data_IF_456651623690
#
_entry.id   IF_456651623690
#
_cell.length_a   1.000
_cell.length_b   1.000
_cell.length_c   1.000
_cell.angle_alpha   90.00
_cell.angle_beta   90.00
_cell.angle_gamma   90.00
#
_symmetry.space_group_name_H-M   'P 1'
#
loop_
_entity.id
_entity.type
_entity.pdbx_description
1 polymer ?
#
# COMPACT_ATOMS: atom_id res chain seq x y z
N UNK A 1 13.45 84.96 -22.30
CA UNK A 1 14.43 83.82 -22.31
C UNK A 1 13.23 82.39 -23.02
N UNK A 2 14.07 82.59 -24.70
CA UNK A 2 13.49 81.66 -25.66
C UNK A 2 13.56 80.06 -25.23
N UNK A 3 12.56 79.53 -25.75
CA UNK A 3 12.65 78.39 -26.12
C UNK A 3 14.09 77.85 -26.94
N UNK A 4 14.23 75.99 -26.29
CA UNK A 4 14.69 75.25 -27.09
C UNK A 4 14.30 73.91 -26.59
N UNK A 5 13.33 72.97 -27.31
CA UNK A 5 13.07 71.73 -27.17
C UNK A 5 13.89 70.87 -28.24
N UNK A 6 13.69 69.76 -28.23
CA UNK A 6 14.09 68.55 -29.19
C UNK A 6 15.09 68.38 -30.01
N UNK A 7 15.65 66.76 -30.03
CA UNK A 7 16.58 66.07 -31.22
C UNK A 7 17.94 65.66 -31.20
N UNK A 8 18.99 64.97 -30.56
CA UNK A 8 18.87 64.15 -31.18
C UNK A 8 20.30 63.31 -31.06
N UNK A 9 20.08 61.91 -30.99
CA UNK A 9 21.22 61.32 -30.98
C UNK A 9 22.75 60.80 -30.46
N UNK A 10 23.17 59.79 -29.77
CA UNK A 10 24.21 59.10 -30.08
C UNK A 10 24.33 57.80 -28.93
N UNK A 11 24.75 56.76 -28.94
CA UNK A 11 25.37 55.43 -27.90
C UNK A 11 24.03 54.82 -27.74
N UNK A 12 24.11 53.77 -28.07
CA UNK A 12 24.61 52.04 -28.33
C UNK A 12 24.67 51.39 -27.22
N UNK A 13 24.36 50.24 -27.21
CA UNK A 13 24.37 48.53 -26.64
C UNK A 13 24.62 48.90 -25.03
N UNK A 14 23.86 48.55 -24.21
CA UNK A 14 24.17 47.38 -22.92
C UNK A 14 22.77 46.31 -22.64
N UNK A 15 22.71 45.01 -23.00
CA UNK A 15 22.60 43.71 -22.40
C UNK A 15 21.32 43.84 -21.94
N UNK A 16 20.53 42.55 -22.62
CA UNK A 16 19.76 41.22 -22.08
C UNK A 16 19.37 41.54 -20.39
N UNK A 17 18.68 41.34 -19.88
CA UNK A 17 18.04 40.56 -18.81
C UNK A 17 16.48 40.11 -19.76
N UNK A 18 17.19 39.66 -20.23
CA UNK A 18 15.39 38.69 -20.48
C UNK A 18 15.47 38.09 -18.85
N UNK A 19 13.73 38.70 -18.81
CA UNK A 19 12.70 38.29 -18.13
C UNK A 19 12.65 37.08 -18.91
N UNK A 20 12.71 36.04 -18.23
CA UNK A 20 12.19 34.52 -18.48
C UNK A 20 11.57 34.52 -17.26
N UNK A 21 9.93 35.08 -17.73
CA UNK A 21 8.86 34.73 -17.59
C UNK A 21 9.03 33.02 -17.89
N UNK A 22 10.07 31.74 -17.24
CA UNK A 22 8.85 30.51 -18.00
C UNK A 22 7.54 30.88 -18.05
N UNK A 23 7.42 30.03 -19.01
CA UNK A 23 6.42 30.00 -19.47
C UNK A 23 5.75 28.79 -18.32
N UNK A 24 4.63 29.43 -17.69
CA UNK A 24 3.78 28.53 -17.13
C UNK A 24 3.16 27.34 -17.77
N UNK A 25 3.76 26.55 -18.68
CA UNK A 25 3.57 25.42 -19.05
C UNK A 25 3.48 24.54 -17.76
N UNK A 26 2.82 24.57 -16.81
CA UNK A 26 2.57 23.58 -16.48
C UNK A 26 3.18 22.59 -16.48
N UNK A 27 4.00 22.31 -15.26
CA UNK A 27 4.84 20.81 -14.89
C UNK A 27 3.23 20.48 -14.34
N UNK A 28 3.46 19.25 -15.39
CA UNK A 28 2.47 18.52 -15.60
C UNK A 28 2.39 17.11 -14.24
N UNK A 29 2.73 17.93 -12.81
CA UNK A 29 3.34 16.87 -12.19
C UNK A 29 2.58 16.21 -11.83
N UNK A 30 3.62 14.49 -12.19
CA UNK A 30 2.76 12.93 -12.96
C UNK A 30 2.00 12.79 -11.70
N UNK A 31 1.09 12.08 -11.80
CA UNK A 31 0.32 10.88 -10.69
C UNK A 31 1.24 10.20 -9.86
N UNK A 32 1.51 10.17 -8.31
CA UNK A 32 2.77 9.38 -7.77
C UNK A 32 1.48 8.48 -7.15
N UNK A 33 1.95 7.03 -6.75
CA UNK A 33 1.36 6.59 -6.24
C UNK A 33 2.58 6.49 -4.54
N UNK A 34 1.73 7.06 -3.63
CA UNK A 34 2.79 6.79 -1.71
C UNK A 34 1.49 6.51 -1.04
N UNK A 35 3.07 6.70 -0.11
CA UNK A 35 1.82 6.29 1.28
C UNK A 35 2.62 7.71 1.92
N UNK A 36 1.72 7.81 3.03
CA UNK A 36 2.21 9.02 3.73
C UNK A 36 1.54 8.60 5.44
N UNK A 37 2.40 9.08 6.30
CA UNK A 37 2.41 8.95 7.72
C UNK A 37 2.20 10.07 8.60
N UNK A 38 1.31 10.11 8.90
CA UNK A 38 0.93 11.10 9.80
C UNK A 38 2.15 11.37 11.20
N UNK A 39 1.84 13.14 11.25
CA UNK A 39 3.20 13.20 11.90
C UNK A 39 3.13 12.53 13.71
N UNK A 40 1.73 12.07 14.21
CA UNK A 40 1.99 11.10 15.18
C UNK A 40 2.30 10.14 15.22
N UNK A 41 2.76 9.51 13.94
CA UNK A 41 3.11 7.68 13.38
C UNK A 41 2.08 6.68 13.58
N UNK A 42 0.64 7.49 13.96
CA UNK A 42 -0.26 6.20 14.50
C UNK A 42 -1.45 6.33 12.65
N UNK A 43 -1.60 7.01 11.80
CA UNK A 43 -1.75 6.62 10.23
C UNK A 43 -0.88 6.41 9.03
N UNK A 44 -0.87 5.67 8.20
CA UNK A 44 -0.70 5.50 7.21
C UNK A 44 -1.93 5.58 6.09
N UNK A 45 -1.38 6.73 5.21
CA UNK A 45 -2.13 7.12 4.08
C UNK A 45 -2.06 6.97 2.41
N UNK A 46 -2.38 5.71 1.79
CA UNK A 46 -2.33 5.34 0.11
C UNK A 46 -2.92 6.50 -0.54
N UNK A 47 -1.99 7.24 -1.56
CA UNK A 47 -2.78 8.38 -2.25
C UNK A 47 -2.43 7.82 -3.66
N UNK A 48 -2.74 8.70 -4.52
CA UNK A 48 -2.33 8.67 -6.37
C UNK A 48 -3.07 9.86 -6.86
N UNK A 49 -2.10 10.75 -6.72
CA UNK A 49 -2.33 12.01 -6.66
C UNK A 49 -0.84 12.52 -7.00
N UNK A 50 -0.99 14.19 -7.10
CA UNK A 50 0.23 14.82 -7.56
C UNK A 50 0.91 15.68 -6.63
N UNK A 51 0.48 15.36 -5.08
CA UNK A 51 0.36 16.37 -3.60
C UNK A 51 1.59 15.66 -3.04
N UNK A 52 2.03 14.87 -3.21
CA UNK A 52 2.98 13.96 -2.44
C UNK A 52 4.43 15.08 -2.32
N UNK A 53 4.78 15.92 -2.91
CA UNK A 53 6.04 16.74 -2.89
C UNK A 53 5.37 17.67 -1.89
N UNK A 54 3.89 18.14 -1.70
CA UNK A 54 3.71 19.48 -0.95
C UNK A 54 3.06 18.76 0.55
N UNK A 55 2.92 17.50 0.64
CA UNK A 55 2.39 16.93 1.94
C UNK A 55 3.64 16.82 3.40
N UNK A 56 3.03 17.48 4.12
CA UNK A 56 3.93 17.31 5.54
C UNK A 56 3.83 15.92 5.95
N UNK A 57 5.43 15.84 6.67
CA UNK A 57 5.76 14.35 7.42
C UNK A 57 6.36 13.32 6.58
N UNK A 58 6.30 11.82 6.92
CA UNK A 58 7.12 10.83 6.25
C UNK A 58 6.21 10.48 5.43
N UNK A 59 7.30 10.52 3.48
CA UNK A 59 6.72 9.87 2.59
C UNK A 59 7.13 9.17 2.29
N UNK A 60 6.50 7.52 1.57
CA UNK A 60 7.54 6.48 0.88
C UNK A 60 6.71 6.76 -0.55
N UNK A 61 7.18 6.15 -1.74
CA UNK A 61 6.89 5.94 -2.76
C UNK A 61 6.68 4.78 -2.77
N UNK A 62 4.99 4.12 -3.51
CA UNK A 62 4.74 3.10 -3.32
C UNK A 62 5.56 1.74 -3.77
N UNK A 63 6.48 2.33 -4.53
CA UNK A 63 7.72 1.09 -4.75
C UNK A 63 8.76 1.26 -3.68
N UNK A 64 9.14 2.04 -2.86
CA UNK A 64 10.40 2.79 -1.93
C UNK A 64 10.48 1.05 -0.97
N UNK A 65 11.38 1.09 -1.08
CA UNK A 65 11.87 -0.08 -0.14
C UNK A 65 12.45 0.00 0.95
N UNK A 66 13.03 -0.67 2.09
CA UNK A 66 13.95 -0.86 3.16
C UNK A 66 14.68 -2.47 2.76
N UNK A 67 15.75 -2.65 3.17
CA UNK A 67 16.24 -3.52 3.26
C UNK A 67 16.09 -4.62 4.77
N UNK A 68 15.69 -5.75 4.71
CA UNK A 68 15.78 -7.01 5.79
C UNK A 68 16.55 -8.09 4.96
N UNK A 69 17.66 -7.79 5.31
CA UNK A 69 18.58 -9.09 4.94
C UNK A 69 19.17 -8.31 3.92
N UNK A 70 18.49 -9.32 2.92
CA UNK A 70 18.40 -10.00 1.84
C UNK A 70 17.20 -9.55 0.80
N UNK A 71 16.01 -9.41 1.64
CA UNK A 71 14.40 -9.57 1.65
C UNK A 71 13.85 -7.83 1.35
N UNK A 72 13.60 -7.60 0.52
CA UNK A 72 12.95 -6.02 0.32
C UNK A 72 11.62 -6.01 1.05
N UNK A 73 11.40 -5.15 1.69
CA UNK A 73 10.18 -4.72 2.30
C UNK A 73 9.77 -3.21 1.92
N UNK A 74 8.82 -3.24 1.95
CA UNK A 74 8.33 -1.88 1.84
C UNK A 74 8.43 -0.52 2.57
N UNK A 75 8.72 0.87 2.46
CA UNK A 75 9.70 1.07 3.46
C UNK A 75 9.07 1.49 4.78
N UNK A 76 7.28 1.98 4.91
CA UNK A 76 6.55 2.37 5.39
C UNK A 76 5.89 1.04 6.18
N UNK A 77 6.29 -0.36 5.61
CA UNK A 77 6.13 -1.56 6.80
C UNK A 77 6.85 -1.88 8.17
N UNK A 78 6.15 -2.61 8.85
CA UNK A 78 7.28 -3.54 9.87
C UNK A 78 8.40 -3.95 9.59
N UNK A 79 9.67 -4.82 10.43
CA UNK A 79 9.97 -6.03 9.86
C UNK A 79 10.19 -7.02 10.92
N UNK A 80 11.07 -8.20 10.40
CA UNK A 80 11.46 -9.00 11.65
C UNK A 80 12.16 -8.05 12.67
N UNK A 81 13.06 -7.48 12.59
CA UNK A 81 14.07 -7.03 13.39
C UNK A 81 13.38 -5.46 14.54
N UNK A 82 12.24 -4.95 13.66
CA UNK A 82 11.91 -3.49 13.90
C UNK A 82 10.59 -3.55 13.46
N UNK A 83 9.64 -4.31 14.55
CA UNK A 83 7.92 -4.12 14.32
C UNK A 83 7.39 -2.64 14.35
N UNK A 84 6.68 -2.58 13.32
CA UNK A 84 5.67 -1.05 13.72
C UNK A 84 4.45 -1.73 14.88
N UNK A 85 4.63 -0.58 15.72
CA UNK A 85 3.92 -0.55 17.22
C UNK A 85 2.94 0.30 17.38
N UNK A 86 3.11 1.78 16.18
CA UNK A 86 2.61 2.67 15.99
C UNK A 86 1.42 3.27 15.50
N UNK A 87 1.33 2.09 14.16
CA UNK A 87 0.42 3.00 13.31
C UNK A 87 -0.55 1.84 13.54
N UNK A 88 -1.87 2.30 13.75
CA UNK A 88 -3.16 2.21 14.48
C UNK A 88 -4.28 2.26 13.59
N UNK A 89 -4.32 2.68 12.65
CA UNK A 89 -5.02 2.91 11.11
C UNK A 89 -4.31 3.13 10.03
N UNK A 90 -5.17 2.50 8.61
CA UNK A 90 -4.34 2.58 7.21
C UNK A 90 -5.93 3.86 6.79
N UNK A 91 -5.34 4.04 6.10
CA UNK A 91 -6.69 5.03 4.98
C UNK A 91 -6.39 5.00 3.35
N UNK A 92 -7.23 4.16 2.50
CA UNK A 92 -6.63 4.20 1.14
C UNK A 92 -7.67 5.35 0.85
N UNK A 93 -7.20 6.54 0.41
CA UNK A 93 -7.46 7.71 -0.12
C UNK A 93 -8.19 7.32 -1.57
N UNK A 94 -9.76 7.52 -1.69
CA UNK A 94 -10.14 8.47 -2.81
C UNK A 94 -9.25 8.03 -3.83
N UNK A 95 -8.69 8.65 -4.30
CA UNK A 95 -7.17 8.73 -5.58
C UNK A 95 -6.60 7.91 -5.32
N UNK A 96 -6.51 6.64 -4.92
CA UNK A 96 -6.07 5.53 -4.75
C UNK A 96 -7.27 4.55 -5.28
N UNK A 97 -7.99 4.66 -5.97
CA UNK A 97 -8.74 3.69 -6.74
C UNK A 97 -8.66 3.72 -8.25
N UNK A 98 -7.68 4.49 -8.83
CA UNK A 98 -7.24 4.29 -9.99
C UNK A 98 -6.07 3.74 -10.39
N UNK A 99 -5.05 3.42 -8.93
CA UNK A 99 -3.23 2.87 -8.90
C UNK A 99 -4.06 1.59 -9.34
N UNK A 100 -3.17 0.59 -9.86
CA UNK A 100 -3.08 -0.82 -10.12
C UNK A 100 -1.68 -1.13 -9.83
N UNK A 101 -1.61 -1.89 -8.27
CA UNK A 101 -0.60 -2.53 -7.94
C UNK A 101 -0.48 -3.89 -8.82
N UNK A 102 0.99 -4.46 -8.80
CA UNK A 102 1.39 -5.45 -9.40
C UNK A 102 1.43 -6.54 -8.03
N UNK A 103 2.06 -5.52 -7.41
CA UNK A 103 2.55 -6.95 -5.83
C UNK A 103 1.61 -5.89 -4.88
N UNK A 104 0.72 -6.19 -3.83
CA UNK A 104 0.90 -6.03 -2.27
C UNK A 104 1.86 -6.64 -1.44
N UNK A 105 2.61 -7.14 -1.63
CA UNK A 105 3.28 -8.38 -0.66
C UNK A 105 4.38 -7.24 0.09
N UNK A 106 3.82 -8.07 1.72
CA UNK A 106 4.49 -7.38 2.71
C UNK A 106 3.93 -5.83 2.79
N UNK A 107 2.66 -5.24 2.23
CA UNK A 107 2.03 -3.30 2.38
C UNK A 107 2.05 -3.57 3.76
N UNK A 108 1.49 -4.25 4.65
CA UNK A 108 1.12 -4.16 6.22
C UNK A 108 1.73 -5.30 7.12
N UNK A 109 3.13 -5.65 6.73
CA UNK A 109 3.85 -6.76 7.42
C UNK A 109 4.51 -6.08 8.90
N UNK A 110 4.10 -6.82 9.59
CA UNK A 110 4.67 -6.50 10.90
C UNK A 110 4.34 -5.03 11.54
N UNK A 111 3.04 -4.98 10.80
CA UNK A 111 2.15 -3.91 11.58
C UNK A 111 1.29 -4.07 12.88
N UNK A 112 2.11 -4.02 14.08
CA UNK A 112 1.53 -5.55 15.07
C UNK A 112 0.42 -4.15 15.87
N UNK A 113 0.08 -3.09 15.80
CA UNK A 113 -0.81 -2.09 16.05
C UNK A 113 -2.24 -1.81 15.13
N UNK A 114 -1.62 -2.87 14.24
CA UNK A 114 -2.78 -1.75 13.25
C UNK A 114 -4.16 -2.73 13.69
N UNK A 115 -5.30 -1.84 13.97
CA UNK A 115 -6.43 -2.46 14.66
C UNK A 115 -7.65 -2.06 13.41
N UNK A 116 -7.49 -1.25 12.25
CA UNK A 116 -8.34 -0.13 11.14
C UNK A 116 -8.05 -0.32 9.96
N UNK A 117 -8.66 -0.58 9.16
CA UNK A 117 -8.32 -0.23 7.67
C UNK A 117 -9.63 0.19 7.03
N UNK A 118 -9.43 1.50 6.52
CA UNK A 118 -10.35 2.36 5.98
C UNK A 118 -10.31 2.50 4.25
N UNK A 119 -11.54 2.23 3.48
CA UNK A 119 -11.14 2.52 2.13
C UNK A 119 -10.78 1.60 1.28
N UNK A 120 -10.56 0.40 2.24
CA UNK A 120 -10.09 -0.75 1.43
C UNK A 120 -10.77 -1.03 -0.67
N UNK A 121 -12.13 -0.20 -0.43
CA UNK A 121 -12.71 -0.56 -1.81
C UNK A 121 -11.97 0.48 -2.80
N UNK A 122 -11.13 1.34 -2.42
CA UNK A 122 -10.24 1.73 -3.58
C UNK A 122 -8.38 1.29 -3.39
N UNK A 123 -8.60 0.09 -2.90
CA UNK A 123 -7.60 -0.71 -3.67
C UNK A 123 -7.77 -1.27 -4.21
N UNK A 124 -7.16 -1.27 -5.67
CA UNK A 124 -8.28 -1.99 -6.97
C UNK A 124 -6.68 -2.88 -7.07
N UNK A 125 -6.85 -4.08 -6.48
CA UNK A 125 -6.14 -5.48 -6.41
C UNK A 125 -6.09 -6.20 -8.12
N UNK A 126 -6.81 -6.23 -9.20
CA UNK A 126 -7.12 -6.99 -10.74
C UNK A 126 -5.95 -7.05 -10.85
N UNK A 127 -4.72 -6.30 -10.75
CA UNK A 127 -3.70 -6.82 -11.59
C UNK A 127 -2.48 -7.05 -10.59
N UNK A 128 -2.77 -7.94 -9.30
CA UNK A 128 -1.83 -7.88 -8.11
C UNK A 128 -1.84 -9.14 -8.42
N UNK A 129 -0.46 -10.19 -8.99
CA UNK A 129 0.13 -11.57 -8.75
C UNK A 129 0.38 -11.96 -7.26
N UNK A 130 0.80 -10.99 -6.53
CA UNK A 130 1.90 -11.24 -5.13
C UNK A 130 1.20 -10.68 -4.31
N UNK A 131 0.33 -11.72 -3.38
CA UNK A 131 -0.11 -11.10 -2.16
C UNK A 131 0.67 -11.28 -0.72
N UNK A 132 1.73 -11.73 -0.60
CA UNK A 132 2.59 -12.71 0.27
C UNK A 132 2.45 -11.87 1.48
N UNK A 133 2.24 -12.55 2.52
CA UNK A 133 2.48 -11.47 4.12
C UNK A 133 1.90 -10.20 3.71
N UNK A 134 0.83 -10.13 3.28
CA UNK A 134 0.22 -8.55 2.94
C UNK A 134 -0.23 -7.68 4.47
N UNK A 135 -0.57 -8.61 4.98
CA UNK A 135 -1.32 -8.68 6.75
C UNK A 135 -0.46 -9.96 7.79
N UNK A 136 0.60 -9.86 7.16
CA UNK A 136 1.20 -11.10 7.91
C UNK A 136 1.75 -10.33 9.85
N UNK A 137 1.18 -10.65 10.75
CA UNK A 137 1.86 -9.95 11.58
C UNK A 137 1.40 -8.64 12.28
N UNK A 138 0.03 -8.55 11.65
CA UNK A 138 -1.20 -7.50 11.94
C UNK A 138 -2.07 -8.30 13.13
N UNK A 139 -1.19 -8.07 14.41
CA UNK A 139 -1.86 -8.93 15.39
C UNK A 139 -2.97 -8.38 16.47
N UNK A 140 -3.11 -7.25 16.28
CA UNK A 140 -4.01 -6.26 16.96
C UNK A 140 -5.49 -6.69 16.14
N UNK A 141 -5.61 -7.07 15.45
CA UNK A 141 -6.50 -6.56 14.05
C UNK A 141 -7.50 -7.59 13.91
N UNK A 142 -8.43 -7.30 14.09
CA UNK A 142 -10.10 -8.43 14.42
C UNK A 142 -10.99 -8.23 13.44
N UNK A 143 -11.20 -7.72 12.61
CA UNK A 143 -11.89 -7.64 11.28
C UNK A 143 -11.44 -7.14 10.20
N UNK A 144 -11.48 -7.75 9.01
CA UNK A 144 -11.12 -7.07 7.55
C UNK A 144 -12.04 -7.43 6.51
N UNK A 145 -13.19 -5.71 5.66
CA UNK A 145 -13.60 -6.27 4.67
C UNK A 145 -13.21 -6.16 3.45
N UNK A 146 -12.62 -7.55 2.95
CA UNK A 146 -12.12 -7.91 1.69
C UNK A 146 -13.31 -8.11 0.36
N UNK A 147 -14.36 -7.43 0.69
CA UNK A 147 -15.54 -7.59 -0.35
C UNK A 147 -14.82 -7.07 -1.97
N UNK A 148 -14.06 -6.55 -1.87
CA UNK A 148 -13.55 -5.74 -3.41
C UNK A 148 -12.26 -6.42 -3.64
N UNK A 149 -11.74 -7.15 -2.72
CA UNK A 149 -10.43 -8.15 -3.57
C UNK A 149 -10.77 -8.60 -4.69
N UNK A 150 -10.08 -8.24 -6.22
CA UNK A 150 -9.91 -9.59 -7.11
C UNK A 150 -7.90 -9.86 -7.05
N UNK A 151 -8.54 -11.43 -6.59
CA UNK A 151 -7.48 -12.02 -6.48
C UNK A 151 -7.35 -13.02 -7.79
N UNK A 152 -7.95 -13.04 -9.27
CA UNK A 152 -7.74 -13.72 -10.24
C UNK A 152 -6.58 -13.61 -10.53
N UNK A 153 -5.61 -12.77 -10.31
CA UNK A 153 -4.01 -12.96 -10.87
C UNK A 153 -3.20 -13.45 -10.16
N UNK A 154 -3.26 -13.54 -8.90
CA UNK A 154 -2.52 -13.88 -7.74
C UNK A 154 -2.30 -15.43 -7.94
N UNK A 155 -1.02 -15.74 -7.86
CA UNK A 155 -0.36 -16.68 -7.58
C UNK A 155 0.47 -17.02 -6.48
N UNK A 156 0.61 -15.97 -5.31
CA UNK A 156 1.14 -16.16 -4.01
C UNK A 156 0.35 -15.53 -3.09
N UNK A 157 -0.30 -16.23 -2.25
CA UNK A 157 -0.77 -15.82 -1.24
C UNK A 157 -0.10 -16.44 0.30
N UNK A 158 1.30 -16.85 0.18
CA UNK A 158 1.48 -17.29 1.34
C UNK A 158 1.71 -16.69 2.33
N UNK A 159 1.60 -16.86 3.58
CA UNK A 159 1.46 -16.61 4.90
C UNK A 159 0.89 -14.47 4.73
N UNK A 160 0.00 -14.91 3.83
CA UNK A 160 -1.26 -13.64 3.65
C UNK A 160 -1.94 -13.07 5.17
N UNK A 161 -2.27 -13.90 5.55
CA UNK A 161 -2.91 -13.43 7.20
C UNK A 161 -2.21 -14.04 8.63
N UNK A 162 -1.12 -14.88 8.20
CA UNK A 162 -0.42 -15.39 9.51
C UNK A 162 0.20 -14.16 10.38
N UNK A 163 0.25 -15.02 11.67
CA UNK A 163 -0.05 -13.77 12.94
C UNK A 163 -0.96 -12.98 12.99
N UNK A 164 -2.27 -12.84 12.56
CA UNK A 164 -3.49 -11.98 12.47
C UNK A 164 -4.08 -12.86 13.70
N UNK A 165 -3.41 -12.61 14.83
CA UNK A 165 -3.32 -13.18 16.21
C UNK A 165 -5.01 -13.19 16.60
N UNK A 166 -5.39 -11.49 16.98
CA UNK A 166 -7.01 -11.22 17.41
C UNK A 166 -7.68 -11.45 16.00
N UNK A 167 -7.58 -11.76 14.89
CA UNK A 167 -8.71 -11.77 14.10
C UNK A 167 -9.46 -13.19 14.24
N UNK A 168 -10.53 -12.67 14.33
CA UNK A 168 -12.13 -13.51 14.94
C UNK A 168 -12.18 -14.26 13.68
N UNK A 169 -12.73 -13.61 12.24
CA UNK A 169 -13.48 -14.24 11.33
C UNK A 169 -12.93 -13.60 9.97
N UNK A 170 -13.26 -14.07 8.72
CA UNK A 170 -12.78 -13.01 7.33
C UNK A 170 -13.94 -13.99 6.63
N UNK A 171 -14.69 -12.93 5.57
CA UNK A 171 -15.23 -13.21 4.33
C UNK A 171 -14.44 -13.59 2.93
N UNK A 172 -14.23 -14.55 2.71
CA UNK A 172 -13.42 -14.67 1.31
C UNK A 172 -13.92 -15.28 0.23
N UNK A 173 -15.35 -15.27 0.68
CA UNK A 173 -16.28 -15.58 -1.14
C UNK A 173 -15.90 -14.59 -2.32
N UNK A 174 -15.07 -13.57 -2.41
CA UNK A 174 -14.94 -12.67 -4.03
C UNK A 174 -13.01 -13.81 -3.78
N UNK A 175 -12.61 -14.50 -3.30
CA UNK A 175 -11.21 -14.55 -3.80
C UNK A 175 -10.82 -15.70 -4.48
N UNK A 176 -11.13 -15.91 -6.10
CA UNK A 176 -10.35 -16.49 -6.98
C UNK A 176 -9.25 -17.19 -6.64
N UNK A 177 -9.44 -18.30 -6.29
CA UNK A 177 -7.80 -18.88 -6.12
C UNK A 177 -7.53 -20.12 -6.95
N UNK A 178 -7.60 -20.00 -8.19
CA UNK A 178 -7.92 -20.87 -9.48
C UNK A 178 -6.54 -20.90 -9.72
N UNK A 179 -5.54 -19.75 -9.93
CA UNK A 179 -4.33 -19.58 -10.44
C UNK A 179 -2.91 -19.34 -9.06
N UNK A 180 -3.76 -19.40 -7.96
CA UNK A 180 -2.41 -19.64 -6.98
C UNK A 180 -2.17 -20.77 -6.49
N UNK A 181 -0.88 -20.74 -6.91
CA UNK A 181 0.53 -21.91 -6.48
C UNK A 181 0.88 -21.98 -5.06
N UNK A 182 0.91 -21.00 -4.19
CA UNK A 182 1.17 -20.60 -2.59
C UNK A 182 0.52 -20.11 -1.91
N UNK A 183 -0.11 -21.29 -0.96
CA UNK A 183 -0.82 -20.96 0.35
C UNK A 183 -0.32 -21.53 1.31
N UNK A 184 0.89 -21.53 1.77
CA UNK A 184 1.93 -22.19 2.87
C UNK A 184 1.89 -21.19 3.77
N UNK A 185 1.27 -21.74 5.27
CA UNK A 185 1.04 -20.53 5.83
C UNK A 185 0.07 -19.58 5.97
N UNK A 186 -0.95 -19.73 4.90
CA UNK A 186 -1.96 -18.65 5.26
C UNK A 186 -2.71 -17.71 6.21
N UNK A 187 -2.81 -18.82 7.02
CA UNK A 187 -3.41 -18.48 8.25
C UNK A 187 -2.92 -19.30 9.68
N UNK A 188 -1.67 -19.25 9.48
CA UNK A 188 -0.69 -19.72 10.28
C UNK A 188 -0.62 -18.74 11.90
N UNK A 189 -0.78 -19.25 13.35
CA UNK A 189 -0.88 -18.50 14.34
C UNK A 189 -1.96 -17.50 14.06
N UNK A 190 -3.09 -17.51 13.34
CA UNK A 190 -4.62 -17.15 13.87
C UNK A 190 -4.96 -17.78 15.06
N UNK A 191 -4.77 -17.21 16.34
CA UNK A 191 -5.22 -17.80 17.38
C UNK A 191 -6.25 -17.77 18.05
N UNK A 192 -7.32 -16.40 17.80
CA UNK A 192 -8.73 -16.07 17.58
C UNK A 192 -9.48 -16.20 16.41
N UNK A 193 -9.24 -16.94 15.60
CA UNK A 193 -9.83 -17.35 14.39
C UNK A 193 -10.76 -18.85 14.31
N UNK A 194 -11.97 -18.77 14.61
CA UNK A 194 -13.12 -19.93 15.09
C UNK A 194 -13.88 -20.50 13.76
N UNK A 195 -13.88 -19.79 12.73
CA UNK A 195 -14.41 -20.17 11.26
C UNK A 195 -13.62 -19.69 9.83
N UNK A 196 -13.49 -20.64 9.14
CA UNK A 196 -13.38 -20.65 7.53
C UNK A 196 -14.52 -20.77 7.00
N UNK A 197 -14.76 -20.01 5.53
CA UNK A 197 -15.62 -21.10 4.92
C UNK A 197 -14.94 -21.07 3.58
N UNK A 198 -14.57 -21.90 2.71
CA UNK A 198 -13.16 -22.40 1.79
C UNK A 198 -13.81 -23.07 0.59
N UNK A 199 -15.04 -22.99 0.82
CA UNK A 199 -15.70 -24.22 -0.23
C UNK A 199 -15.45 -23.60 -2.00
N UNK A 200 -15.17 -22.42 -1.92
CA UNK A 200 -15.36 -21.92 -3.37
C UNK A 200 -13.52 -22.10 -3.97
N UNK A 201 -13.29 -22.15 -2.90
CA UNK A 201 -11.33 -22.49 -2.70
C UNK A 201 -11.13 -23.20 -4.50
N UNK A 202 -10.52 -22.96 -5.38
CA UNK A 202 -9.84 -23.79 -6.47
C UNK A 202 -8.56 -24.34 -5.46
N UNK A 203 -7.79 -25.09 -5.63
CA UNK A 203 -6.81 -25.51 -5.12
C UNK A 203 -5.95 -26.27 -5.98
N UNK A 204 -6.27 -26.92 -7.47
CA UNK A 204 -5.90 -27.53 -8.29
C UNK A 204 -4.32 -27.65 -8.93
N UNK A 205 -3.93 -25.91 -8.39
CA UNK A 205 -2.48 -25.55 -8.93
C UNK A 205 -1.85 -25.17 -7.89
N UNK A 206 -2.37 -25.38 -6.73
CA UNK A 206 -1.72 -25.31 -5.40
C UNK A 206 -0.32 -26.27 -4.59
N UNK A 207 0.58 -26.05 -5.39
CA UNK A 207 1.77 -26.67 -5.08
C UNK A 207 2.43 -26.79 -3.61
N UNK A 208 2.23 -25.64 -2.70
CA UNK A 208 2.30 -25.41 -1.09
C UNK A 208 1.19 -25.05 -0.20
N UNK A 209 0.75 -26.20 0.31
CA UNK A 209 -0.39 -25.71 1.44
C UNK A 209 0.47 -25.80 3.00
N UNK A 210 1.31 -25.88 3.03
CA UNK A 210 2.34 -26.54 4.84
C UNK A 210 1.98 -25.50 5.52
N UNK A 211 1.05 -26.11 6.54
CA UNK A 211 1.19 -25.29 8.18
C UNK A 211 0.38 -24.59 7.46
N UNK A 212 -0.79 -23.87 6.70
CA UNK A 212 -1.59 -23.28 6.22
C UNK A 212 -2.62 -23.04 7.53
N UNK A 213 -2.79 -23.65 8.42
CA UNK A 213 -3.78 -23.94 9.96
C UNK A 213 -2.76 -23.90 10.87
N UNK A 214 -1.38 -23.91 10.80
CA UNK A 214 -0.51 -24.27 11.88
C UNK A 214 -0.99 -23.29 13.38
N UNK A 215 -0.87 -23.57 14.51
CA UNK A 215 -1.41 -22.95 15.81
C UNK A 215 -2.44 -22.18 15.86
N UNK A 216 -3.32 -22.58 14.88
CA UNK A 216 -4.91 -21.81 14.88
C UNK A 216 -5.94 -22.35 15.69
N UNK A 217 -5.54 -22.52 17.49
CA UNK A 217 -6.15 -23.02 18.09
C UNK A 217 -7.57 -23.25 18.25
N UNK A 218 -8.22 -21.68 18.12
CA UNK A 218 -9.58 -21.72 18.17
C UNK A 218 -10.44 -22.05 16.70
N UNK A 219 -9.91 -22.47 15.70
CA UNK A 219 -10.60 -23.31 14.84
C UNK A 219 -11.40 -24.23 14.50
N UNK A 220 -12.12 -23.87 14.96
CA UNK A 220 -13.60 -25.26 15.45
C UNK A 220 -14.32 -26.05 13.85
N UNK A 221 -14.50 -25.22 13.05
CA UNK A 221 -14.85 -24.85 11.83
C UNK A 221 -14.08 -24.88 10.84
N UNK A 222 -14.40 -25.62 9.45
CA UNK A 222 -13.53 -25.29 8.23
C UNK A 222 -14.71 -25.99 7.35
N UNK A 223 -15.52 -25.43 6.40
CA UNK A 223 -16.28 -25.65 5.57
C UNK A 223 -15.91 -25.79 4.00
#
# INVERSE_FOLDING_TARGET
>A
MTHYLRYCCAMLFALCSFLLATPLSAQAQTREAYVSQSADETTLTFYYDTLRATRTGTTWGIGETKKEGYIPVPAWAGTSQEVDTTTTRVVFDASFRDFRPTTTAKWFYRCEALKQIEGLEYLNTSEVKDMSRMFYGCSALTALDLKNFNTKNVTDMSRMFAKCRALTSLDLKNFNTQNVIDMSWMFSDCWALTSLDLQHFNTQNVTDMSLMFSRCVALTALD
#
